data_IF_996718629331
#
_entry.id   IF_996718629331
#
_cell.length_a   1.000
_cell.length_b   1.000
_cell.length_c   1.000
_cell.angle_alpha   90.00
_cell.angle_beta   90.00
_cell.angle_gamma   90.00
#
_symmetry.space_group_name_H-M   'P 1'
#
loop_
_entity.id
_entity.type
_entity.pdbx_description
1 polymer ?
#
# COMPACT_ATOMS: atom_id res chain seq x y z
N UNK A 1 -6.58 5.43 6.29
CA UNK A 1 -7.46 4.23 6.82
C UNK A 1 -6.70 2.70 6.21
N UNK A 2 -6.34 1.80 6.47
CA UNK A 2 -6.46 0.74 6.05
C UNK A 2 -6.29 -0.72 6.73
N UNK A 3 -7.76 -1.06 6.41
CA UNK A 3 -7.85 -2.28 6.66
C UNK A 3 -7.30 -3.65 6.40
N UNK A 4 -7.04 -4.43 7.77
CA UNK A 4 -5.65 -5.60 7.85
C UNK A 4 -4.56 -4.79 8.03
N UNK A 5 -4.93 -3.03 8.61
CA UNK A 5 -3.36 -2.95 9.02
C UNK A 5 -2.28 -3.98 9.39
N UNK A 6 -2.69 -4.41 10.71
CA UNK A 6 -1.78 -5.23 11.54
C UNK A 6 -0.86 -6.52 10.51
N UNK A 7 -2.29 -6.86 9.98
CA UNK A 7 -1.96 -8.14 8.87
C UNK A 7 -0.62 -7.87 7.76
N UNK A 8 -0.80 -6.55 7.46
CA UNK A 8 -0.03 -5.74 6.33
C UNK A 8 1.48 -5.71 7.23
N UNK A 9 1.11 -4.82 7.97
CA UNK A 9 2.59 -4.72 9.18
C UNK A 9 3.66 -6.13 9.17
N UNK A 10 3.34 -7.13 9.58
CA UNK A 10 3.47 -8.54 9.88
C UNK A 10 4.03 -8.95 8.38
N UNK A 11 3.03 -9.11 7.55
CA UNK A 11 3.58 -9.59 5.95
C UNK A 11 4.70 -8.88 5.67
N UNK A 12 5.00 -7.51 5.78
CA UNK A 12 6.18 -6.70 4.78
C UNK A 12 7.29 -6.60 5.85
N UNK A 13 7.46 -7.23 7.25
CA UNK A 13 8.87 -7.35 7.83
C UNK A 13 8.83 -8.93 7.11
N UNK A 14 8.16 -10.26 7.04
CA UNK A 14 8.41 -11.08 6.73
C UNK A 14 8.82 -11.02 5.80
N UNK A 15 8.04 -10.80 4.81
CA UNK A 15 8.98 -10.06 3.35
C UNK A 15 10.51 -9.58 2.85
N UNK A 16 10.86 -9.28 4.15
CA UNK A 16 12.43 -8.64 4.47
C UNK A 16 12.03 -6.76 4.18
N UNK A 17 10.83 -6.28 3.68
CA UNK A 17 11.22 -4.51 4.27
C UNK A 17 11.43 -4.51 5.59
N UNK A 18 12.43 -3.72 5.39
CA UNK A 18 13.48 -2.92 6.37
C UNK A 18 14.68 -4.26 6.83
N UNK A 19 14.69 -4.72 6.18
CA UNK A 19 15.91 -5.63 6.65
C UNK A 19 16.86 -5.17 6.60
N UNK A 20 17.10 -4.05 6.04
CA UNK A 20 18.19 -3.68 5.38
C UNK A 20 18.92 -2.01 6.17
N UNK A 21 17.73 -1.70 6.59
CA UNK A 21 17.36 -0.67 6.97
C UNK A 21 18.68 -0.14 8.00
N UNK A 22 19.10 0.86 7.91
CA UNK A 22 20.32 1.35 9.22
C UNK A 22 19.88 2.00 9.94
N UNK A 23 18.27 2.57 10.02
CA UNK A 23 16.88 3.32 10.52
C UNK A 23 16.22 2.23 10.20
N UNK A 24 15.43 1.79 11.76
CA UNK A 24 14.24 1.24 11.04
C UNK A 24 13.18 1.98 10.81
N UNK A 25 12.62 1.85 9.67
CA UNK A 25 11.10 2.46 9.49
C UNK A 25 10.82 2.43 7.90
N UNK A 26 11.17 1.30 7.29
CA UNK A 26 10.99 1.19 5.78
C UNK A 26 9.32 0.69 6.11
N UNK A 27 9.36 -0.52 7.02
CA UNK A 27 7.90 -0.76 8.02
C UNK A 27 6.53 -0.01 7.75
N UNK A 28 6.96 1.36 8.73
CA UNK A 28 6.04 2.42 9.24
C UNK A 28 6.29 3.66 7.71
N UNK A 29 6.98 3.27 7.17
CA UNK A 29 7.07 4.31 6.15
C UNK A 29 6.34 3.29 5.04
N UNK A 30 6.42 2.39 4.94
CA UNK A 30 4.65 1.41 4.09
C UNK A 30 3.44 1.96 4.24
N UNK A 31 3.42 1.61 5.56
CA UNK A 31 2.04 1.90 6.30
C UNK A 31 1.84 3.96 5.99
N UNK A 32 2.45 4.41 6.32
CA UNK A 32 2.34 5.61 6.37
C UNK A 32 1.85 5.73 4.85
N UNK A 33 2.60 5.51 3.76
CA UNK A 33 2.19 5.75 2.60
C UNK A 33 1.05 4.88 2.10
N UNK A 34 0.37 3.79 2.39
CA UNK A 34 -0.94 3.68 2.22
C UNK A 34 -2.04 4.54 2.88
N UNK A 35 -1.67 4.95 4.55
CA UNK A 35 -2.32 5.67 4.66
C UNK A 35 -2.82 7.11 3.98
N UNK A 36 -1.36 7.51 3.62
CA UNK A 36 -1.78 8.75 2.64
C UNK A 36 -2.44 8.84 1.32
N UNK A 37 -2.52 7.27 0.88
CA UNK A 37 -3.25 7.00 -0.39
C UNK A 37 -4.64 7.25 0.26
N UNK A 38 -5.37 6.53 1.29
CA UNK A 38 -6.47 6.56 1.27
C UNK A 38 -6.89 7.88 1.87
N UNK A 39 -5.80 8.80 2.49
CA UNK A 39 -6.17 10.41 2.67
C UNK A 39 -6.66 11.06 1.18
N UNK A 40 -5.43 10.48 -0.07
CA UNK A 40 -5.48 11.65 -1.02
C UNK A 40 -6.74 11.22 -1.75
N UNK A 41 -7.38 10.18 -1.68
CA UNK A 41 -8.05 9.60 -2.48
C UNK A 41 -9.98 9.39 -1.68
N UNK A 42 -10.07 9.64 -0.08
CA UNK A 42 -10.71 9.66 0.27
C UNK A 42 -11.29 7.96 1.08
N UNK A 43 -10.68 7.22 0.49
CA UNK A 43 -11.05 5.84 0.18
C UNK A 43 -10.67 5.29 1.59
N UNK A 44 -10.96 3.53 1.80
CA UNK A 44 -10.08 2.71 2.84
C UNK A 44 -9.42 1.84 1.95
N UNK A 45 -8.42 1.70 2.14
CA UNK A 45 -7.33 0.62 1.38
C UNK A 45 -8.15 -0.67 2.20
N UNK A 46 -8.61 -1.92 1.33
CA UNK A 46 -9.55 -3.06 1.51
C UNK A 46 -8.77 -4.02 0.36
N UNK A 47 -9.26 -5.23 0.74
CA UNK A 47 -8.70 -6.12 -0.35
C UNK A 47 -10.91 -6.39 -1.42
N UNK A 48 -10.79 -5.35 -1.08
CA UNK A 48 -12.22 -5.05 -1.94
C UNK A 48 -12.13 -3.92 -3.18
N UNK A 49 -11.10 -3.16 -2.42
CA UNK A 49 -10.60 -2.11 -3.38
C UNK A 49 -8.95 -1.95 -3.97
N UNK A 50 -8.11 -2.87 -3.37
CA UNK A 50 -7.12 -2.95 -3.62
C UNK A 50 -6.40 -4.53 -3.19
N UNK A 51 -6.55 -5.37 -4.54
CA UNK A 51 -6.61 -6.85 -4.53
C UNK A 51 -5.73 -7.39 -5.64
N UNK A 52 -5.54 -6.56 -6.87
CA UNK A 52 -4.68 -7.06 -7.99
C UNK A 52 -3.63 -6.02 -8.78
N UNK A 53 -3.09 -6.06 -9.21
CA UNK A 53 -2.03 -5.00 -9.88
C UNK A 53 -3.07 -3.84 -10.97
N UNK A 54 -3.89 -4.37 -11.39
CA UNK A 54 -4.62 -3.25 -12.33
C UNK A 54 -5.49 -2.12 -10.93
N UNK A 55 -5.76 -2.63 -9.82
CA UNK A 55 -5.71 -1.44 -8.72
C UNK A 55 -4.86 -0.56 -8.51
N UNK A 56 -3.84 -0.89 -8.12
CA UNK A 56 -2.59 -0.34 -7.81
C UNK A 56 -2.35 0.82 -9.38
N UNK A 57 -2.56 0.60 -10.46
CA UNK A 57 -2.76 1.11 -11.93
C UNK A 57 -3.86 2.43 -11.53
N UNK A 58 -4.69 2.27 -11.14
CA UNK A 58 -5.85 2.69 -11.22
C UNK A 58 -6.00 3.86 -9.84
N UNK A 59 -5.60 3.46 -8.91
CA UNK A 59 -5.26 4.76 -7.95
C UNK A 59 -3.92 5.34 -7.73
N UNK A 60 -3.15 5.10 -8.37
CA UNK A 60 -1.51 5.64 -8.78
C UNK A 60 -2.06 6.90 -10.00
N UNK A 61 -2.90 6.44 -11.06
CA UNK A 61 -3.39 6.78 -12.04
C UNK A 61 -4.77 8.09 -11.45
N UNK A 62 -5.35 7.75 -10.32
CA UNK A 62 -6.07 8.70 -9.86
C UNK A 62 -5.37 10.03 -9.01
N UNK A 63 -4.07 9.05 -8.38
CA UNK A 63 -2.99 10.54 -7.41
C UNK A 63 -2.45 11.00 -8.42
N UNK A 64 -2.18 10.52 -9.92
CA UNK A 64 -1.40 11.35 -10.86
C UNK A 64 -2.50 12.70 -11.22
N UNK A 65 -3.82 12.37 -11.42
CA UNK A 65 -4.81 13.39 -11.84
C UNK A 65 -4.96 14.25 -10.74
N UNK A 66 -5.22 13.70 -9.65
CA UNK A 66 -5.40 14.92 -8.51
C UNK A 66 -4.16 15.71 -8.66
N UNK A 67 -2.93 15.80 -9.01
CA UNK A 67 -1.93 16.47 -9.37
C UNK A 67 -1.05 17.55 -7.80
N UNK A 68 -1.80 16.48 -6.65
CA UNK A 68 -1.47 17.21 -5.37
C UNK A 68 -0.58 15.91 -4.86
N UNK A 69 0.17 15.23 -6.04
CA UNK A 69 1.17 13.98 -5.05
C UNK A 69 2.26 14.23 -6.13
N UNK A 70 3.55 14.23 -5.92
CA UNK A 70 4.73 14.11 -6.84
C UNK A 70 4.60 12.59 -7.37
N UNK A 71 5.17 12.71 -8.83
CA UNK A 71 5.56 11.18 -9.37
C UNK A 71 6.36 10.56 -8.48
N UNK A 72 7.46 11.26 -7.80
CA UNK A 72 8.24 10.45 -6.60
C UNK A 72 7.61 9.29 -5.58
N UNK A 73 6.55 10.46 -5.16
CA UNK A 73 6.01 10.02 -4.08
C UNK A 73 4.49 8.89 -4.55
N UNK A 74 4.05 9.27 -5.67
CA UNK A 74 3.33 7.80 -6.47
C UNK A 74 3.77 6.88 -6.57
N UNK A 75 4.90 7.00 -7.00
CA UNK A 75 6.11 5.72 -7.12
C UNK A 75 6.22 4.77 -6.09
N UNK A 76 6.74 5.55 -4.67
CA UNK A 76 6.81 4.88 -3.56
C UNK A 76 5.25 4.48 -2.74
N UNK A 77 4.35 5.30 -3.18
CA UNK A 77 2.78 4.66 -2.89
C UNK A 77 2.76 3.22 -3.71
N UNK A 78 2.74 3.56 -4.74
CA UNK A 78 2.42 2.53 -5.50
C UNK A 78 3.66 1.03 -5.14
N UNK A 79 4.48 1.62 -4.34
CA UNK A 79 5.59 -0.05 -4.06
C UNK A 79 4.51 -0.48 -2.47
N UNK A 80 4.05 -0.02 -1.93
CA UNK A 80 3.04 0.06 -0.57
C UNK A 80 2.13 -0.65 -0.93
N UNK A 81 1.02 -0.22 -2.06
CA UNK A 81 0.27 -0.62 -2.56
C UNK A 81 0.15 -2.33 -3.03
N UNK A 82 1.56 -2.60 -3.81
CA UNK A 82 2.07 -3.80 -4.12
C UNK A 82 1.94 -4.84 -3.08
N UNK A 83 3.03 -4.31 -2.15
CA UNK A 83 2.66 -5.36 -0.92
C UNK A 83 1.48 -5.52 -0.54
N UNK A 84 0.56 -4.50 -0.14
CA UNK A 84 -0.76 -5.07 0.40
C UNK A 84 -1.68 -5.53 -0.91
N UNK A 85 -1.39 -5.25 -2.07
CA UNK A 85 -1.66 -7.10 -2.88
C UNK A 85 -1.56 -8.05 -2.62
N UNK A 86 0.27 -7.89 -2.40
CA UNK A 86 0.62 -9.39 -2.28
C UNK A 86 0.28 -10.01 -1.16
N UNK A 87 0.14 -9.11 -0.06
CA UNK A 87 -0.46 -9.74 1.20
C UNK A 87 -2.07 -10.45 0.98
N UNK A 88 -2.92 -9.66 0.32
CA UNK A 88 -4.49 -10.14 0.52
C UNK A 88 -4.37 -11.44 -0.45
N UNK A 89 -3.16 -11.79 -1.42
CA UNK A 89 -3.12 -12.77 -2.57
C UNK A 89 -2.91 -13.78 -1.67
N UNK A 90 -1.76 -13.77 -0.63
CA UNK A 90 -0.84 -14.55 0.59
C UNK A 90 -2.13 -14.77 1.80
N UNK A 91 -2.60 -14.30 1.75
CA UNK A 91 -3.76 -14.44 3.09
C UNK A 91 -4.59 -15.28 2.97
N UNK A 92 -5.64 -14.93 0.78
CA UNK A 92 -6.82 -15.32 0.47
C UNK A 92 -7.75 -14.36 1.22
N UNK A 93 -7.73 -13.03 1.20
CA UNK A 93 -8.34 -12.11 1.79
C UNK A 93 -9.58 -11.44 0.62
N UNK A 94 -9.88 -12.35 0.10
CA UNK A 94 -10.90 -11.93 -1.23
C UNK A 94 -12.05 -12.66 -0.83
N UNK A 95 -12.92 -12.01 -0.22
CA UNK A 95 -14.21 -12.42 0.40
C UNK A 95 -14.68 -13.18 -1.22
N UNK A 96 -15.65 -14.61 -1.34
CA UNK A 96 -16.28 -14.99 -2.36
C UNK A 96 -17.55 -14.22 -2.40
#
# INVERSE_FOLDING_TARGET
MIQNQRKYEIYIKECGVGKNDVVADSCKSYVSYLNSVSKHLNITISPEILSQDKDVITLSDDLTKSGKVSKKTIKNYSAAMKQYVNMVVFLELMTS
#
